data_IF_311591546109
#
_entry.id   IF_311591546109
#
_cell.length_a   1.000
_cell.length_b   1.000
_cell.length_c   1.000
_cell.angle_alpha   90.00
_cell.angle_beta   90.00
_cell.angle_gamma   90.00
#
_symmetry.space_group_name_H-M   'P 1'
#
loop_
_entity.id
_entity.type
_entity.pdbx_description
1 polymer ?
#
# COMPACT_ATOMS: atom_id res chain seq x y z
N UNK A 1 6.60 -21.30 -33.45
CA UNK A 1 5.91 -19.93 -32.99
C UNK A 1 5.84 -18.93 -33.58
N UNK A 2 4.26 -18.72 -33.39
CA UNK A 2 4.16 -17.53 -34.07
C UNK A 2 4.53 -16.75 -34.15
N UNK A 3 5.62 -15.70 -35.67
CA UNK A 3 5.61 -14.39 -35.37
C UNK A 3 4.95 -13.51 -34.99
N UNK A 4 3.45 -12.82 -34.51
CA UNK A 4 3.46 -12.20 -33.60
C UNK A 4 3.06 -12.37 -32.57
N UNK A 5 3.08 -13.04 -31.85
CA UNK A 5 3.45 -13.68 -30.51
C UNK A 5 4.63 -13.05 -30.04
N UNK A 6 6.18 -13.39 -30.86
CA UNK A 6 7.34 -12.91 -30.47
C UNK A 6 7.17 -11.14 -30.29
N UNK A 7 6.83 -10.47 -31.44
CA UNK A 7 6.60 -8.96 -31.29
C UNK A 7 6.01 -8.40 -30.39
N UNK A 8 4.59 -9.27 -29.36
CA UNK A 8 3.64 -8.75 -28.23
C UNK A 8 4.55 -9.07 -27.34
N UNK A 9 5.14 -9.81 -26.87
CA UNK A 9 6.74 -10.31 -26.22
C UNK A 9 7.33 -9.25 -26.08
N UNK A 10 7.88 -8.48 -27.05
CA UNK A 10 8.92 -7.90 -26.94
C UNK A 10 8.39 -6.46 -26.77
N UNK A 11 7.36 -5.89 -27.41
CA UNK A 11 6.94 -5.29 -26.95
C UNK A 11 6.82 -4.79 -25.61
N UNK A 12 5.63 -5.58 -24.86
CA UNK A 12 5.85 -5.98 -23.45
C UNK A 12 7.10 -5.56 -22.57
N UNK A 13 8.01 -6.02 -22.94
CA UNK A 13 9.55 -6.28 -22.37
C UNK A 13 10.18 -4.71 -22.87
N UNK A 14 9.89 -4.03 -23.91
CA UNK A 14 10.41 -2.58 -24.10
C UNK A 14 9.33 -1.57 -23.13
N UNK A 15 8.30 -2.04 -22.73
CA UNK A 15 7.43 -1.17 -21.92
C UNK A 15 8.03 -1.20 -20.29
N UNK A 16 8.44 -2.85 -19.80
CA UNK A 16 9.06 -3.03 -18.92
C UNK A 16 10.35 -2.26 -18.58
N UNK A 17 11.18 -1.69 -19.61
CA UNK A 17 13.01 -1.31 -20.05
C UNK A 17 12.36 -0.07 -19.29
N UNK A 18 11.51 0.57 -19.88
CA UNK A 18 11.03 1.96 -19.99
C UNK A 18 10.85 2.63 -18.62
N UNK A 19 10.15 1.82 -17.59
CA UNK A 19 9.93 1.70 -16.21
C UNK A 19 10.81 1.75 -15.70
N UNK A 20 11.96 0.88 -15.82
CA UNK A 20 13.28 0.74 -14.68
C UNK A 20 14.09 2.01 -15.36
N UNK A 21 14.26 2.94 -16.88
CA UNK A 21 14.98 3.82 -16.51
C UNK A 21 14.24 5.55 -15.68
N UNK A 22 13.27 5.13 -15.47
CA UNK A 22 12.47 6.28 -14.70
C UNK A 22 12.69 6.08 -13.36
N UNK A 23 13.51 5.03 -12.90
CA UNK A 23 13.07 4.99 -11.52
C UNK A 23 15.09 5.65 -10.74
N UNK A 24 15.64 5.53 -11.82
CA UNK A 24 17.13 6.23 -11.40
C UNK A 24 16.95 7.60 -11.20
N UNK A 25 16.01 8.33 -11.84
CA UNK A 25 16.40 10.23 -11.76
C UNK A 25 15.37 10.51 -10.57
N UNK A 26 14.88 9.55 -9.10
CA UNK A 26 14.43 10.10 -8.53
C UNK A 26 14.78 10.14 -6.99
N UNK A 27 16.07 10.06 -6.85
CA UNK A 27 17.34 9.51 -5.42
C UNK A 27 17.37 10.94 -4.60
N UNK A 28 17.20 11.78 -5.07
CA UNK A 28 18.25 12.99 -4.13
C UNK A 28 17.09 13.98 -3.50
N UNK A 29 16.28 13.98 -3.75
CA UNK A 29 15.27 15.41 -3.07
C UNK A 29 14.48 15.48 -2.30
N UNK A 30 14.67 13.96 -1.08
CA UNK A 30 13.60 13.78 0.45
C UNK A 30 14.57 13.90 1.72
N UNK A 31 15.87 14.21 1.43
CA UNK A 31 16.18 14.20 2.82
C UNK A 31 16.69 15.60 3.23
N UNK A 32 15.63 17.09 2.86
CA UNK A 32 16.27 17.93 3.64
C UNK A 32 14.61 18.79 4.40
N UNK A 33 13.85 18.70 5.54
CA UNK A 33 13.64 19.96 6.19
C UNK A 33 12.91 18.68 7.14
N UNK A 34 13.13 18.37 8.41
CA UNK A 34 12.25 18.82 9.67
C UNK A 34 13.71 18.88 10.93
N UNK A 35 14.63 19.96 10.85
CA UNK A 35 15.13 20.59 12.26
C UNK A 35 14.09 21.30 12.68
N UNK A 36 13.45 20.79 13.67
CA UNK A 36 12.99 21.50 15.14
C UNK A 36 13.55 21.19 16.50
N UNK A 37 14.21 22.17 16.77
CA UNK A 37 15.07 22.66 17.72
C UNK A 37 14.23 22.34 19.23
N UNK A 38 14.96 21.04 20.59
CA UNK A 38 14.58 20.90 21.54
C UNK A 38 15.74 21.79 22.96
N UNK A 39 15.18 23.20 22.83
CA UNK A 39 15.82 23.37 24.28
C UNK A 39 14.92 23.50 25.14
N UNK A 40 15.32 23.26 26.92
CA UNK A 40 14.10 22.88 27.81
C UNK A 40 14.09 23.97 29.00
N UNK A 41 13.11 23.93 29.70
CA UNK A 41 13.15 24.56 30.29
C UNK A 41 12.27 23.44 31.68
N UNK A 42 12.70 23.31 33.17
CA UNK A 42 11.67 22.79 33.61
C UNK A 42 10.64 23.82 34.43
N UNK A 43 9.21 23.14 34.74
CA UNK A 43 8.40 23.50 36.08
C UNK A 43 8.00 22.00 36.58
N UNK A 44 8.81 21.85 38.13
CA UNK A 44 7.19 21.05 38.66
C UNK A 44 6.27 21.17 39.06
N UNK A 45 5.19 20.08 39.47
CA UNK A 45 4.56 19.86 40.66
C UNK A 45 2.84 20.16 39.95
N UNK A 46 2.48 18.65 39.73
CA UNK A 46 0.75 18.73 39.57
C UNK A 46 0.42 17.28 39.38
N UNK A 47 0.69 16.46 40.67
CA UNK A 47 -0.03 15.25 41.00
C UNK A 47 -1.70 15.42 41.09
N UNK A 48 -2.09 14.69 40.28
CA UNK A 48 -3.31 14.15 39.89
C UNK A 48 -3.46 12.64 39.60
N UNK A 49 -3.40 11.79 40.06
CA UNK A 49 -4.13 10.68 40.56
C UNK A 49 -5.35 10.68 39.21
N UNK A 50 -4.89 9.26 38.11
CA UNK A 50 -5.98 8.63 37.85
C UNK A 50 -5.22 7.05 37.37
N UNK A 51 -4.64 6.66 38.59
CA UNK A 51 -4.70 4.95 38.91
C UNK A 51 -5.80 4.59 38.82
N UNK A 52 -6.62 3.71 37.73
CA UNK A 52 -6.81 2.09 38.08
C UNK A 52 -7.33 1.87 36.46
N UNK A 53 -6.56 0.71 36.29
CA UNK A 53 -6.86 -0.60 35.37
C UNK A 53 -5.74 -1.21 34.34
N UNK A 54 -4.40 -0.86 34.67
CA UNK A 54 -3.68 -1.41 34.48
C UNK A 54 -3.70 -3.34 35.00
N UNK A 55 -4.59 -3.58 34.13
CA UNK A 55 -4.51 -5.27 34.82
C UNK A 55 -3.54 -6.11 34.14
N UNK A 56 -2.30 -6.18 35.19
CA UNK A 56 -1.63 -7.42 35.10
C UNK A 56 -2.28 -8.53 34.65
N UNK A 57 -2.13 -8.94 33.78
CA UNK A 57 -2.76 -10.54 33.27
C UNK A 57 -1.74 -11.13 33.85
N UNK A 58 -2.35 -11.97 35.38
CA UNK A 58 -1.65 -12.91 35.37
C UNK A 58 -2.02 -13.87 35.04
N UNK A 59 -1.53 -14.89 34.90
CA UNK A 59 -1.43 -16.41 34.69
C UNK A 59 -2.67 -17.38 34.43
N UNK A 60 -3.60 -17.10 34.79
CA UNK A 60 -5.06 -17.78 35.33
C UNK A 60 -6.53 -17.44 34.61
N UNK A 61 -6.52 -16.76 33.42
CA UNK A 61 -7.60 -16.91 32.46
C UNK A 61 -8.02 -18.30 32.02
N UNK A 62 -9.51 -19.01 32.24
CA UNK A 62 -9.34 -20.65 31.47
C UNK A 62 -9.16 -20.64 30.09
N UNK A 63 -8.48 -21.92 29.89
CA UNK A 63 -8.61 -21.78 28.49
C UNK A 63 -9.26 -22.00 27.68
N UNK A 64 -10.35 -21.94 27.87
CA UNK A 64 -12.18 -21.91 27.30
C UNK A 64 -12.34 -20.42 26.34
N UNK A 65 -12.13 -19.05 28.01
CA UNK A 65 -11.72 -17.77 27.66
C UNK A 65 -11.07 -17.36 26.76
N UNK A 66 -9.82 -17.74 26.47
CA UNK A 66 -8.66 -17.70 25.38
C UNK A 66 -9.03 -18.42 24.57
N UNK A 67 -9.38 -19.50 24.11
CA UNK A 67 -10.13 -20.57 22.80
C UNK A 67 -11.14 -19.48 22.27
N UNK A 68 -12.24 -19.06 22.71
CA UNK A 68 -13.41 -18.05 22.25
C UNK A 68 -13.00 -16.88 21.96
N UNK A 69 -11.80 -16.37 22.51
CA UNK A 69 -11.09 -14.61 21.82
C UNK A 69 -10.57 -15.05 20.56
N UNK A 70 -9.59 -16.60 20.75
CA UNK A 70 -8.77 -16.54 19.20
C UNK A 70 -9.48 -16.87 18.53
N UNK A 71 -10.30 -17.90 18.50
CA UNK A 71 -11.26 -18.17 17.48
C UNK A 71 -12.13 -16.40 16.78
N UNK A 72 -13.03 -16.13 17.87
CA UNK A 72 -13.16 -14.20 17.10
C UNK A 72 -12.53 -13.76 16.61
N UNK A 73 -10.95 -13.63 17.03
CA UNK A 73 -10.23 -12.89 16.19
C UNK A 73 -9.54 -13.53 14.92
N UNK A 74 -9.69 -15.19 14.74
CA UNK A 74 -9.66 -15.59 13.60
C UNK A 74 -10.82 -15.41 12.32
N UNK A 75 -11.80 -15.02 12.66
CA UNK A 75 -13.37 -15.56 12.31
C UNK A 75 -12.97 -13.63 11.75
N UNK A 76 -12.60 -12.71 12.71
CA UNK A 76 -12.34 -11.27 12.03
C UNK A 76 -11.17 -11.25 11.27
N UNK A 77 -10.26 -12.23 10.76
CA UNK A 77 -9.04 -12.16 10.00
C UNK A 77 -10.04 -12.55 8.70
N UNK A 78 -10.30 -13.47 8.69
CA UNK A 78 -10.92 -14.25 7.98
C UNK A 78 -11.87 -13.21 6.85
N UNK A 79 -13.45 -12.64 7.90
CA UNK A 79 -13.62 -11.73 7.31
C UNK A 79 -13.01 -10.50 6.53
N UNK A 80 -12.41 -10.04 6.96
CA UNK A 80 -11.27 -9.06 6.36
C UNK A 80 -10.72 -9.48 4.91
N UNK A 81 -9.95 -10.53 5.09
CA UNK A 81 -9.79 -11.73 3.83
C UNK A 81 -10.54 -11.63 3.04
N UNK A 82 -11.71 -12.34 3.08
CA UNK A 82 -13.17 -12.09 2.07
C UNK A 82 -13.61 -11.11 1.56
N UNK A 83 -13.39 -10.23 2.06
CA UNK A 83 -14.05 -8.93 1.74
C UNK A 83 -12.87 -7.96 0.84
N UNK A 84 -11.64 -8.42 1.39
CA UNK A 84 -10.60 -7.51 0.53
C UNK A 84 -9.93 -8.61 -0.50
N UNK A 85 -10.29 -9.92 -0.86
CA UNK A 85 -9.67 -10.10 -1.59
C UNK A 85 -9.42 -9.85 -3.07
N UNK A 86 -10.30 -8.97 -3.37
CA UNK A 86 -10.10 -8.50 -4.96
C UNK A 86 -9.13 -7.48 -5.01
N UNK A 87 -8.65 -6.88 -3.63
CA UNK A 87 -7.81 -5.40 -3.66
C UNK A 87 -6.97 -5.01 -4.41
N UNK A 88 -5.80 -6.27 -4.45
CA UNK A 88 -4.66 -6.46 -5.88
C UNK A 88 -5.41 -6.23 -7.07
N UNK A 89 -6.21 -6.27 -7.54
CA UNK A 89 -6.76 -7.20 -8.72
C UNK A 89 -7.32 -5.62 -9.32
N UNK A 90 -8.18 -4.90 -8.38
CA UNK A 90 -8.74 -3.34 -8.51
C UNK A 90 -7.71 -2.81 -8.12
N UNK A 91 -6.30 -2.87 -7.45
CA UNK A 91 -5.58 -1.56 -7.62
C UNK A 91 -4.86 -2.02 -8.81
N UNK A 92 -4.43 -3.29 -9.41
CA UNK A 92 -4.02 -3.45 -11.27
C UNK A 92 -4.73 -2.96 -11.76
N UNK A 93 -5.95 -2.64 -12.30
CA UNK A 93 -7.02 -2.64 -12.49
C UNK A 93 -6.68 -0.49 -12.80
N UNK A 94 -6.94 -0.06 -12.24
CA UNK A 94 -6.51 1.68 -11.38
C UNK A 94 -5.47 1.90 -12.48
N UNK A 95 -3.86 0.59 -12.17
CA UNK A 95 -2.69 0.79 -12.64
C UNK A 95 -2.99 1.19 -14.16
N UNK A 96 -2.84 -0.20 -14.71
CA UNK A 96 -2.98 -0.18 -16.12
C UNK A 96 -3.96 0.26 -16.85
N UNK A 97 -5.34 1.31 -16.59
CA UNK A 97 -5.97 2.38 -17.17
C UNK A 97 -5.64 3.67 -17.39
N UNK A 98 -4.52 3.69 -16.79
CA UNK A 98 -4.39 5.22 -15.71
C UNK A 98 -3.02 5.66 -16.17
N UNK A 99 -1.82 4.31 -15.98
CA UNK A 99 -0.26 4.39 -16.54
C UNK A 99 0.14 5.60 -18.04
N UNK A 100 -0.51 4.99 -18.75
CA UNK A 100 -0.13 5.80 -19.97
C UNK A 100 -0.30 7.51 -19.66
N UNK A 101 -1.97 7.65 -19.44
CA UNK A 101 -2.33 9.45 -18.51
C UNK A 101 -0.58 9.59 -17.68
N UNK A 102 -0.60 9.16 -16.69
CA UNK A 102 0.43 9.57 -16.02
C UNK A 102 1.92 9.41 -16.63
N UNK A 103 2.06 8.78 -17.68
CA UNK A 103 3.65 8.49 -18.11
C UNK A 103 3.77 9.82 -19.01
N UNK A 104 2.56 10.24 -19.81
CA UNK A 104 2.28 11.11 -20.60
C UNK A 104 2.94 12.69 -20.16
N UNK A 105 1.95 12.64 -18.85
CA UNK A 105 2.04 14.25 -17.36
C UNK A 105 3.69 13.74 -17.12
N UNK A 106 4.09 12.46 -16.39
CA UNK A 106 5.70 12.74 -16.25
C UNK A 106 6.17 12.79 -17.56
N UNK A 107 6.56 13.00 -18.87
CA UNK A 107 7.60 12.66 -19.67
C UNK A 107 7.35 14.44 -20.35
N UNK A 108 6.40 14.50 -20.33
CA UNK A 108 5.26 16.44 -21.22
C UNK A 108 4.97 17.16 -20.12
N UNK A 109 5.12 17.37 -18.62
CA UNK A 109 5.41 18.19 -17.89
C UNK A 109 6.05 18.83 -17.42
N UNK A 110 7.18 19.35 -18.05
CA UNK A 110 8.20 20.26 -18.01
C UNK A 110 8.13 21.47 -17.06
N UNK A 111 8.84 21.45 -16.39
CA UNK A 111 8.80 22.92 -15.34
C UNK A 111 8.77 23.79 -15.64
N UNK A 112 9.56 24.23 -16.73
CA UNK A 112 10.13 25.31 -17.27
C UNK A 112 9.41 26.41 -18.23
N UNK A 113 7.78 26.80 -18.35
CA UNK A 113 7.49 27.17 -19.54
C UNK A 113 7.68 27.39 -20.78
N UNK A 114 8.74 26.77 -21.12
CA UNK A 114 8.56 26.33 -22.85
C UNK A 114 7.27 25.24 -22.88
N UNK A 115 6.55 24.99 -22.91
CA UNK A 115 5.52 24.64 -23.86
C UNK A 115 5.26 24.41 -24.70
N UNK A 116 5.57 23.73 -25.57
CA UNK A 116 5.11 23.11 -26.97
C UNK A 116 4.10 23.18 -26.71
N UNK A 117 3.35 23.55 -27.91
CA UNK A 117 1.13 22.96 -27.98
C UNK A 117 1.14 21.78 -28.12
N UNK A 118 2.29 21.05 -28.80
CA UNK A 118 1.71 19.56 -28.88
C UNK A 118 2.20 18.79 -27.40
N UNK A 119 2.98 19.23 -26.55
CA UNK A 119 3.72 18.88 -25.12
C UNK A 119 2.00 19.04 -23.88
N UNK A 120 1.52 20.48 -24.38
CA UNK A 120 0.32 20.93 -24.04
C UNK A 120 -0.49 20.10 -24.59
N UNK A 121 -1.31 19.66 -25.44
CA UNK A 121 -2.44 18.85 -25.85
C UNK A 121 -1.94 17.69 -25.04
N UNK A 122 -1.11 16.82 -25.20
CA UNK A 122 -0.98 15.21 -24.23
C UNK A 122 -1.03 15.63 -23.33
N UNK A 123 -0.28 16.63 -22.17
CA UNK A 123 -1.03 16.47 -21.03
C UNK A 123 -2.17 16.96 -20.42
N UNK A 124 -2.94 17.98 -21.41
CA UNK A 124 -4.35 18.16 -21.20
C UNK A 124 -5.17 16.82 -21.40
N UNK A 125 -4.81 15.85 -22.60
CA UNK A 125 -5.64 14.85 -22.92
C UNK A 125 -5.08 13.76 -21.79
N UNK A 126 -3.81 13.32 -20.64
CA UNK A 126 -3.66 13.04 -19.69
C UNK A 126 -4.96 13.59 -18.93
N UNK A 127 -4.34 14.69 -18.24
CA UNK A 127 -5.04 15.30 -16.76
C UNK A 127 -7.07 14.87 -17.23
N UNK A 128 -7.69 14.85 -18.59
CA UNK A 128 -9.12 14.64 -18.93
C UNK A 128 -9.26 13.62 -18.88
N UNK A 129 -8.05 12.43 -18.63
CA UNK A 129 -8.61 10.70 -18.71
C UNK A 129 -8.41 10.72 -17.34
N UNK A 130 -7.47 11.41 -16.64
CA UNK A 130 -8.07 11.29 -15.29
C UNK A 130 -8.83 11.66 -14.47
N UNK A 131 -9.14 12.42 -15.08
CA UNK A 131 -10.40 13.05 -14.50
C UNK A 131 -12.16 13.11 -14.60
N UNK A 132 -11.97 12.57 -16.08
CA UNK A 132 -13.31 12.00 -16.50
C UNK A 132 -14.31 11.49 -15.57
N UNK A 133 -15.37 11.92 -15.54
CA UNK A 133 -16.21 11.70 -14.51
C UNK A 133 -16.16 11.39 -13.22
N UNK A 134 -14.77 11.91 -12.66
CA UNK A 134 -14.30 11.45 -11.28
C UNK A 134 -13.95 9.65 -11.24
N UNK A 135 -13.88 9.21 -12.17
CA UNK A 135 -14.06 7.89 -12.30
C UNK A 135 -12.77 7.33 -11.47
N UNK A 136 -11.32 7.62 -11.65
CA UNK A 136 -10.15 7.91 -11.17
C UNK A 136 -10.65 7.35 -9.88
N UNK A 137 -10.83 8.86 -9.44
CA UNK A 137 -11.13 8.78 -7.59
C UNK A 137 -12.10 8.20 -6.79
N UNK A 138 -13.23 7.86 -7.79
CA UNK A 138 -14.26 6.79 -7.50
C UNK A 138 -13.48 5.03 -6.97
N UNK A 139 -12.50 4.83 -8.62
CA UNK A 139 -12.07 3.27 -8.05
C UNK A 139 -11.34 3.30 -6.84
N UNK A 140 -10.34 4.63 -6.85
CA UNK A 140 -9.85 4.51 -4.92
C UNK A 140 -10.53 4.75 -4.29
N UNK A 141 -11.89 5.44 -4.44
CA UNK A 141 -12.90 5.59 -2.78
C UNK A 141 -13.74 3.57 -2.68
N UNK A 142 -13.44 3.32 -3.75
CA UNK A 142 -14.00 2.13 -3.83
C UNK A 142 -13.28 1.08 -2.69
N UNK A 143 -11.91 1.29 -3.26
CA UNK A 143 -10.84 0.72 -2.41
C UNK A 143 -11.38 1.18 -1.10
N UNK A 144 -11.02 2.00 -0.66
CA UNK A 144 -11.12 3.10 0.73
C UNK A 144 -12.66 1.83 1.17
N UNK A 145 -13.48 1.96 0.48
CA UNK A 145 -14.55 1.41 1.57
C UNK A 145 -14.43 -0.58 2.03
N UNK A 146 -14.15 -0.66 0.90
CA UNK A 146 -13.69 -2.25 1.23
C UNK A 146 -12.73 -2.33 2.69
N UNK A 147 -12.22 -1.77 2.96
CA UNK A 147 -11.48 -1.74 4.32
C UNK A 147 -11.86 -0.79 5.46
N UNK A 148 -13.11 -0.52 5.08
CA UNK A 148 -13.90 0.68 5.54
C UNK A 148 -13.38 0.65 7.49
N UNK A 149 -13.59 -0.25 7.81
CA UNK A 149 -14.10 -1.12 9.60
C UNK A 149 -12.37 -0.66 10.00
N UNK A 150 -11.07 -0.56 8.99
CA UNK A 150 -9.89 -0.54 9.49
C UNK A 150 -9.07 0.51 8.85
N UNK A 151 -9.72 1.01 8.34
CA UNK A 151 -9.18 2.19 6.91
C UNK A 151 -8.31 3.21 8.29
N UNK A 152 -6.98 3.57 7.11
CA UNK A 152 -5.86 4.77 8.38
C UNK A 152 -6.45 6.20 7.76
N UNK A 153 -6.60 6.57 8.42
CA UNK A 153 -6.79 8.26 8.14
C UNK A 153 -6.07 8.77 6.96
N UNK A 154 -4.89 8.49 6.52
CA UNK A 154 -4.41 9.18 5.88
C UNK A 154 -4.70 8.60 4.28
N UNK A 155 -5.52 7.80 4.37
CA UNK A 155 -5.80 7.02 2.88
C UNK A 155 -7.09 7.88 2.68
N UNK A 156 -7.79 8.56 3.32
CA UNK A 156 -8.92 9.53 2.76
C UNK A 156 -8.45 10.81 2.22
N UNK A 157 -7.31 11.39 3.02
CA UNK A 157 -6.67 12.94 3.22
C UNK A 157 -6.01 12.70 1.56
N UNK A 158 -5.32 11.36 1.51
CA UNK A 158 -4.70 11.27 0.22
C UNK A 158 -5.79 10.92 -1.11
N UNK A 159 -6.68 10.53 -1.02
CA UNK A 159 -7.62 10.85 -1.79
C UNK A 159 -8.36 12.01 -2.07
N UNK A 160 -8.92 12.78 -1.12
CA UNK A 160 -9.31 14.10 -1.47
C UNK A 160 -7.81 15.31 -1.84
N UNK A 161 -6.80 15.12 -1.26
CA UNK A 161 -5.83 15.93 -2.00
C UNK A 161 -5.35 15.26 -3.42
N UNK A 162 -5.96 14.17 -3.99
CA UNK A 162 -5.71 13.98 -5.35
C UNK A 162 -6.56 14.21 -5.96
N UNK A 163 -7.91 14.63 -5.70
CA UNK A 163 -9.00 14.98 -5.96
C UNK A 163 -9.07 16.28 -6.32
N UNK A 164 -7.95 17.37 -5.10
CA UNK A 164 -7.96 18.99 -5.45
C UNK A 164 -6.97 18.64 -6.04
N UNK A 165 -6.11 18.35 -6.25
CA UNK A 165 -5.01 18.62 -7.43
C UNK A 165 -5.68 18.50 -8.67
N UNK A 166 -6.70 17.33 -9.08
CA UNK A 166 -6.64 17.25 -10.02
C UNK A 166 -8.20 18.41 -10.65
N UNK A 167 -8.80 18.74 -9.71
CA UNK A 167 -9.41 19.75 -10.20
C UNK A 167 -8.57 21.36 -10.12
N UNK A 168 -7.85 21.80 -9.61
CA UNK A 168 -6.53 22.45 -9.95
C UNK A 168 -5.63 22.27 -11.04
N UNK A 169 -5.55 21.23 -12.19
CA UNK A 169 -5.43 20.91 -12.94
C UNK A 169 -5.66 21.01 -14.45
N UNK A 170 -7.73 20.84 -14.31
CA UNK A 170 -8.24 20.85 -15.41
C UNK A 170 -8.04 22.27 -15.37
N UNK A 171 -8.21 23.05 -14.54
CA UNK A 171 -8.18 24.84 -14.60
C UNK A 171 -6.91 25.34 -15.63
N UNK A 172 -5.98 24.75 -14.71
CA UNK A 172 -4.38 25.24 -15.32
C UNK A 172 -3.71 23.71 -15.46
N UNK A 173 -3.28 23.64 -17.06
CA UNK A 173 -2.17 22.18 -17.31
C UNK A 173 -0.64 22.46 -16.48
N UNK A 174 -0.32 23.40 -15.83
CA UNK A 174 0.83 23.90 -14.89
C UNK A 174 0.45 23.18 -13.60
N UNK A 175 -0.02 22.29 -13.30
CA UNK A 175 -0.51 21.94 -12.19
C UNK A 175 -0.53 19.88 -12.49
N UNK A 176 -0.59 19.41 -13.46
CA UNK A 176 -0.32 18.79 -13.88
C UNK A 176 0.59 17.78 -13.75
N UNK A 177 1.86 17.94 -13.32
CA UNK A 177 2.98 17.29 -12.16
C UNK A 177 2.40 16.96 -11.05
N UNK A 178 1.97 17.61 -10.37
CA UNK A 178 1.31 17.64 -8.56
C UNK A 178 0.52 16.37 -9.10
N UNK A 179 -0.41 16.47 -9.89
CA UNK A 179 -1.35 15.33 -10.21
C UNK A 179 -0.95 14.41 -9.98
N UNK A 180 0.26 13.72 -11.09
CA UNK A 180 1.41 12.59 -11.17
C UNK A 180 1.58 12.00 -10.14
N UNK A 181 2.34 13.15 -9.53
CA UNK A 181 3.13 12.63 -7.69
C UNK A 181 2.44 12.07 -7.06
N UNK A 182 0.96 13.23 -6.71
CA UNK A 182 -0.22 12.65 -5.63
C UNK A 182 -0.48 11.17 -6.46
N UNK A 183 -1.15 10.59 -7.50
CA UNK A 183 -1.60 9.62 -7.74
C UNK A 183 -0.93 8.55 -7.79
N UNK A 184 0.65 8.84 -8.02
CA UNK A 184 1.97 7.76 -7.72
C UNK A 184 1.63 7.67 -6.21
N UNK A 185 1.99 8.81 -5.37
CA UNK A 185 1.52 8.42 -3.44
C UNK A 185 0.17 7.61 -3.39
N UNK A 186 -0.64 7.91 -3.56
CA UNK A 186 -2.39 7.68 -3.50
C UNK A 186 -2.02 6.29 -3.41
N UNK A 187 -1.58 5.33 -4.86
CA UNK A 187 -1.37 4.08 -5.02
C UNK A 187 -0.76 3.10 -4.44
N UNK A 188 0.87 3.96 -3.80
CA UNK A 188 1.53 3.27 -2.44
C UNK A 188 0.59 3.08 -1.33
N UNK A 189 0.19 4.48 -1.05
CA UNK A 189 -0.71 4.33 0.04
C UNK A 189 -1.94 3.20 0.23
N UNK A 190 -2.86 3.21 -0.72
CA UNK A 190 -3.52 2.13 -0.73
C UNK A 190 -3.11 0.72 -0.19
N UNK A 191 -1.96 0.45 -0.66
CA UNK A 191 -1.10 -0.80 -0.31
C UNK A 191 -0.73 -0.37 0.61
N UNK A 192 0.11 0.63 1.38
CA UNK A 192 -0.21 0.01 3.30
C UNK A 192 -1.46 0.83 4.00
N UNK A 193 -2.36 1.14 3.17
CA UNK A 193 -3.48 1.15 3.57
C UNK A 193 -3.91 -0.55 4.17
N UNK A 194 -3.83 -1.07 3.20
CA UNK A 194 -4.41 -2.64 3.19
C UNK A 194 -3.42 -3.64 4.61
N UNK A 195 -2.21 -3.22 4.44
CA UNK A 195 -1.17 -3.75 5.13
C UNK A 195 -1.60 -3.16 6.69
N UNK A 196 -1.83 -1.71 6.73
CA UNK A 196 -1.89 -1.17 8.40
C UNK A 196 -3.27 -2.05 8.81
N UNK A 197 -4.31 -2.39 8.05
CA UNK A 197 -5.52 -2.90 8.06
C UNK A 197 -5.35 -4.57 8.92
N UNK A 198 -4.59 -5.25 8.07
CA UNK A 198 -3.94 -6.27 8.67
C UNK A 198 -3.17 -6.31 9.94
N UNK A 199 -2.39 -4.97 10.43
CA UNK A 199 -1.77 -5.17 11.61
C UNK A 199 -2.45 -4.71 12.98
N UNK A 200 -3.51 -4.14 12.67
CA UNK A 200 -4.93 -3.87 13.47
C UNK A 200 -5.41 -4.91 14.23
N UNK A 201 -5.83 -5.90 12.74
CA UNK A 201 -6.11 -6.98 13.34
C UNK A 201 -5.77 -7.98 13.86
N UNK A 202 -4.25 -8.13 13.26
CA UNK A 202 -3.30 -9.21 13.86
C UNK A 202 -2.91 -8.88 15.68
N UNK A 203 -2.69 -7.62 15.45
CA UNK A 203 -2.67 -7.05 16.77
C UNK A 203 -3.52 -7.22 18.01
N UNK A 204 -4.81 -7.56 17.98
CA UNK A 204 -5.87 -8.34 18.46
C UNK A 204 -5.68 -9.68 19.01
N UNK A 205 -4.87 -10.42 18.52
CA UNK A 205 -4.51 -11.41 19.00
C UNK A 205 -4.12 -12.04 20.11
N UNK A 206 -4.75 -12.63 20.80
CA UNK A 206 -4.15 -13.32 22.34
C UNK A 206 -2.44 -13.50 22.00
N UNK A 207 -2.16 -15.16 20.98
CA UNK A 207 -0.87 -15.32 21.05
C UNK A 207 0.01 -14.20 20.77
N UNK A 208 1.13 -14.40 21.93
CA UNK A 208 2.26 -13.54 21.54
C UNK A 208 3.00 -13.55 19.90
N UNK A 209 3.22 -15.03 19.89
CA UNK A 209 3.68 -15.20 18.78
C UNK A 209 3.62 -14.66 17.39
N UNK A 210 1.94 -15.75 17.46
CA UNK A 210 1.51 -14.98 16.01
C UNK A 210 1.39 -12.94 16.17
N UNK A 211 1.34 -12.78 17.44
CA UNK A 211 1.56 -10.88 17.29
C UNK A 211 2.91 -10.47 16.34
N UNK A 212 3.74 -10.88 17.18
CA UNK A 212 5.19 -10.99 16.68
C UNK A 212 5.48 -11.26 15.31
N UNK A 213 5.41 -12.30 14.96
CA UNK A 213 5.30 -12.53 13.39
C UNK A 213 4.53 -11.82 12.84
N UNK A 214 3.08 -11.42 12.97
CA UNK A 214 2.46 -10.44 11.99
C UNK A 214 3.26 -9.07 12.24
N UNK A 215 3.61 -8.67 13.37
CA UNK A 215 4.80 -7.48 13.02
C UNK A 215 6.10 -7.20 12.29
N UNK A 216 6.45 -8.46 12.24
CA UNK A 216 8.07 -8.77 11.53
C UNK A 216 7.10 -9.08 10.12
N UNK A 217 6.42 -9.64 9.53
CA UNK A 217 5.30 -9.66 8.40
C UNK A 217 5.19 -8.42 8.01
N UNK A 218 4.38 -7.18 8.74
CA UNK A 218 4.08 -5.94 8.56
C UNK A 218 5.28 -5.44 8.10
N UNK A 219 6.72 -5.21 8.73
CA UNK A 219 7.66 -4.57 8.41
C UNK A 219 8.18 -4.87 7.30
N UNK A 220 8.39 -6.06 6.84
CA UNK A 220 9.22 -6.58 5.38
C UNK A 220 7.83 -6.45 4.21
N UNK A 221 6.59 -6.61 4.74
CA UNK A 221 6.05 -6.06 3.69
C UNK A 221 5.80 -4.21 3.28
N UNK A 222 5.90 -3.63 4.05
CA UNK A 222 5.95 -2.03 3.93
C UNK A 222 7.68 -2.06 3.38
N UNK A 223 8.17 -2.48 3.55
CA UNK A 223 9.76 -2.54 2.81
C UNK A 223 9.67 -2.85 1.29
N UNK A 224 8.96 -3.90 1.07
CA UNK A 224 8.82 -4.55 -0.14
C UNK A 224 7.52 -3.31 -0.98
N UNK A 225 6.90 -2.98 -0.62
CA UNK A 225 5.91 -1.63 -0.70
C UNK A 225 6.72 -0.28 -1.27
N UNK A 226 8.07 -0.48 -0.74
CA UNK A 226 8.80 0.72 -1.63
C UNK A 226 10.15 0.03 -2.04
N UNK A 227 9.81 -0.70 -2.74
CA UNK A 227 10.95 -1.28 -4.02
C UNK A 227 9.64 -1.23 -4.90
N UNK A 228 8.01 -1.76 -4.52
CA UNK A 228 7.36 -2.06 -6.04
C UNK A 228 6.22 -2.07 -4.95
N UNK A 229 5.48 -0.84 -5.30
CA UNK A 229 4.14 -1.45 -4.61
C UNK A 229 2.97 -2.43 -5.27
N UNK A 230 2.66 -2.85 -6.33
CA UNK A 230 1.78 -3.23 -6.82
C UNK A 230 2.37 -4.28 -7.15
N UNK A 231 3.58 -5.24 -6.98
CA UNK A 231 3.88 -6.55 -6.43
C UNK A 231 3.96 -7.16 -5.29
N UNK A 232 4.28 -5.79 -4.41
CA UNK A 232 3.71 -6.07 -2.85
C UNK A 232 2.60 -6.50 -2.79
N UNK A 233 1.79 -5.78 -3.21
CA UNK A 233 0.17 -6.04 -2.87
C UNK A 233 -0.11 -7.33 -3.05
N UNK A 234 0.11 -7.58 -4.57
CA UNK A 234 -0.47 -8.85 -5.11
C UNK A 234 0.52 -10.02 -4.34
N UNK A 235 1.42 -10.09 -3.96
CA UNK A 235 2.27 -11.14 -3.09
C UNK A 235 1.48 -11.04 -1.74
N UNK A 236 1.34 -10.09 -0.95
CA UNK A 236 0.51 -9.51 0.63
C UNK A 236 -0.77 -10.33 0.59
N UNK A 237 -1.62 -9.67 -0.63
CA UNK A 237 -2.97 -10.56 -0.81
C UNK A 237 -2.88 -12.24 -0.77
N UNK A 238 -2.51 -12.53 -2.14
CA UNK A 238 -1.98 -13.79 -1.74
C UNK A 238 -1.72 -14.79 -0.78
N UNK A 239 -0.73 -14.55 -0.04
CA UNK A 239 0.07 -14.74 1.36
C UNK A 239 -0.69 -14.79 2.45
N UNK A 240 -1.66 -13.74 2.34
CA UNK A 240 -2.56 -13.73 3.63
C UNK A 240 -4.05 -14.73 3.34
N UNK A 241 -4.19 -14.37 1.96
CA UNK A 241 -5.47 -15.34 1.86
C UNK A 241 -5.08 -17.04 1.75
N UNK A 242 -3.95 -17.51 1.00
CA UNK A 242 -3.28 -18.61 1.00
C UNK A 242 -3.71 -19.03 2.91
N UNK A 243 -2.93 -18.37 3.86
CA UNK A 243 -2.68 -18.44 4.75
C UNK A 243 -4.36 -18.83 5.90
N UNK A 244 -5.01 -18.11 5.52
CA UNK A 244 -6.23 -18.41 6.12
C UNK A 244 -7.02 -19.39 5.51
N UNK A 245 -7.25 -19.93 4.71
CA UNK A 245 -7.40 -20.68 3.81
C UNK A 245 -6.50 -21.82 4.24
N UNK A 246 -5.77 -22.39 4.29
CA UNK A 246 -5.44 -23.76 5.11
C UNK A 246 -4.43 -24.15 3.60
N UNK A 247 -4.10 -22.92 2.94
CA UNK A 247 -3.12 -22.97 1.64
C UNK A 247 -1.70 -22.60 1.82
N UNK A 248 -0.72 -23.85 1.45
CA UNK A 248 0.52 -23.84 1.69
C UNK A 248 0.83 -22.48 1.49
N UNK A 249 1.43 -21.76 1.78
CA UNK A 249 2.53 -20.26 1.33
C UNK A 249 3.52 -20.59 0.22
N UNK A 250 3.23 -20.29 -0.87
CA UNK A 250 4.39 -20.26 -1.82
C UNK A 250 5.71 -19.60 -1.12
N UNK A 251 6.56 -20.29 -0.52
CA UNK A 251 7.98 -19.24 -0.23
C UNK A 251 8.77 -18.83 -1.65
N UNK A 252 8.71 -19.54 -2.56
CA UNK A 252 9.97 -19.33 -4.03
C UNK A 252 9.15 -17.76 -4.47
N UNK A 253 10.11 -17.11 -4.75
CA UNK A 253 10.01 -15.67 -5.57
C UNK A 253 9.37 -16.51 -6.87
N UNK A 254 8.31 -15.40 -6.61
CA UNK A 254 7.42 -15.54 -8.28
C UNK A 254 8.43 -14.77 -9.83
N UNK A 255 8.86 -13.94 -9.31
CA UNK A 255 9.66 -13.00 -9.86
C UNK A 255 11.16 -12.95 -10.19
N UNK A 256 11.28 -14.73 -10.55
CA UNK A 256 12.94 -14.63 -10.43
C UNK A 256 13.79 -13.79 -9.63
N UNK A 257 13.37 -13.73 -8.14
CA UNK A 257 14.52 -12.26 -7.42
C UNK A 257 14.29 -11.14 -7.88
N UNK A 258 13.78 -10.87 -8.89
CA UNK A 258 13.94 -9.08 -9.42
C UNK A 258 14.10 -8.67 -8.14
N UNK A 259 12.61 -8.25 -6.87
CA UNK A 259 12.58 -7.75 -6.04
C UNK A 259 13.11 -7.99 -5.10
N UNK A 260 14.24 -7.23 -4.54
CA UNK A 260 15.30 -7.96 -3.55
C UNK A 260 14.51 -8.04 -1.99
N UNK A 261 13.51 -7.40 -2.66
CA UNK A 261 12.65 -7.53 -0.88
C UNK A 261 11.69 -8.11 -0.64
N UNK A 262 11.38 -9.12 -1.72
CA UNK A 262 10.35 -10.53 -1.58
C UNK A 262 11.32 -11.59 -0.80
N UNK A 263 12.60 -11.84 -1.20
CA UNK A 263 12.82 -12.45 -0.27
C UNK A 263 12.68 -12.85 1.31
N UNK A 264 12.79 -11.61 1.94
CA UNK A 264 12.55 -11.38 3.13
C UNK A 264 11.03 -10.94 3.55
N UNK A 265 10.35 -10.79 2.83
CA UNK A 265 8.46 -11.00 2.78
C UNK A 265 8.65 -12.40 2.80
N UNK A 266 9.13 -13.23 1.96
CA UNK A 266 8.60 -14.36 1.93
C UNK A 266 9.03 -15.24 3.16
N UNK A 267 10.06 -14.75 3.58
CA UNK A 267 10.44 -15.87 4.81
C UNK A 267 9.96 -15.41 6.31
N UNK A 268 9.39 -14.20 6.80
CA UNK A 268 8.19 -13.44 7.61
C UNK A 268 7.09 -14.26 7.11
N UNK A 269 6.56 -14.41 5.91
CA UNK A 269 5.10 -15.05 5.88
C UNK A 269 5.42 -16.26 6.27
N UNK A 270 6.14 -17.42 5.95
CA UNK A 270 6.44 -18.39 6.67
C UNK A 270 6.40 -18.75 8.34
N UNK A 271 7.44 -17.72 8.87
CA UNK A 271 6.84 -17.77 10.38
C UNK A 271 5.67 -17.35 10.62
N UNK A 272 4.39 -16.23 9.90
CA UNK A 272 3.42 -15.61 10.09
C UNK A 272 2.59 -17.29 10.01
N UNK A 273 2.97 -18.04 8.92
CA UNK A 273 2.26 -19.03 8.94
C UNK A 273 2.25 -20.17 9.75
N UNK A 274 3.26 -20.23 10.53
CA UNK A 274 3.98 -21.37 11.39
C UNK A 274 3.03 -20.97 12.75
N UNK A 275 2.78 -19.90 13.13
CA UNK A 275 2.73 -18.87 13.88
C UNK A 275 0.86 -19.40 13.75
N UNK A 276 0.46 -18.71 12.99
CA UNK A 276 -1.11 -19.12 12.95
C UNK A 276 -1.59 -20.31 12.23
N UNK A 277 -1.04 -20.81 12.15
CA UNK A 277 -1.15 -22.71 12.55
C UNK A 277 -1.21 -23.12 13.73
N UNK A 278 -0.23 -22.53 14.92
CA UNK A 278 -0.33 -23.12 16.29
C UNK A 278 -1.23 -22.70 16.82
N UNK A 279 -2.18 -21.91 16.72
CA UNK A 279 -3.28 -20.93 17.09
C UNK A 279 -4.95 -21.64 16.82
N UNK A 280 -4.60 -22.28 15.57
CA UNK A 280 -6.02 -22.89 14.85
C UNK A 280 -5.60 -24.06 15.97
#
# INVERSE_FOLDING_TARGET
MNKIGEYILAIIFLFFIMSCHMLDRGRNDLNQEQGIQNQGENSEKGEKNINKGIYNLNQDQPNEIIGELNQKNIDELKIFVEKAKYYSIKLNTIYNEYTEAYNNIMTYAVFNGEFQDFYKSKVTQAISILKKDNETVNKFKELEEIIEEYKPMFLRELIDDFATKLDQAVNNVFNARPVADSYKKLRKSVVLAYIESFDVISSKFVDSKFVEASKKFVNTAKEFVEENDLIALECIVKTIGDMVNDKKINSRSKYNNFYKKEADFLLAALELEEAYKAIK
#
